data_IF_243582690576
#
_entry.id   IF_243582690576
#
_cell.length_a   1.000
_cell.length_b   1.000
_cell.length_c   1.000
_cell.angle_alpha   90.00
_cell.angle_beta   90.00
_cell.angle_gamma   90.00
#
_symmetry.space_group_name_H-M   'P 1'
#
loop_
_entity.id
_entity.type
_entity.pdbx_description
1 polymer ?
#
# COMPACT_ATOMS: atom_id res chain seq x y z
N UNK A 1 9.08 -9.30 0.59
CA UNK A 1 8.51 -9.48 -0.71
C UNK A 1 8.80 -10.30 -1.71
N UNK A 2 8.04 -11.07 -1.91
CA UNK A 2 8.66 -11.64 -3.38
C UNK A 2 7.60 -12.02 -4.62
N UNK A 3 8.30 -11.48 -5.60
CA UNK A 3 7.93 -12.38 -6.97
C UNK A 3 7.56 -13.40 -7.21
N UNK A 4 6.72 -13.70 -7.44
CA UNK A 4 5.75 -15.85 -8.44
C UNK A 4 5.58 -15.77 -9.02
N UNK A 5 5.32 -16.67 -10.16
CA UNK A 5 4.62 -16.89 -11.25
C UNK A 5 3.85 -18.09 -10.61
N UNK A 6 2.33 -17.57 -10.84
CA UNK A 6 0.96 -18.38 -10.05
C UNK A 6 0.98 -19.81 -10.98
N UNK A 7 0.51 -20.66 -11.05
CA UNK A 7 0.16 -22.09 -11.97
C UNK A 7 -0.87 -21.20 -13.39
N UNK A 8 -1.56 -20.32 -12.70
CA UNK A 8 -2.61 -19.65 -13.94
C UNK A 8 -1.44 -18.81 -14.72
N UNK A 9 -0.51 -18.73 -14.67
CA UNK A 9 0.42 -17.54 -15.45
C UNK A 9 0.30 -16.33 -15.18
N UNK A 10 -0.02 -15.92 -14.19
CA UNK A 10 -0.11 -14.55 -14.03
C UNK A 10 0.58 -14.12 -12.92
N UNK A 11 1.99 -13.62 -13.11
CA UNK A 11 2.86 -13.34 -12.18
C UNK A 11 2.23 -11.63 -11.06
N UNK A 12 2.62 -12.17 -10.01
CA UNK A 12 2.41 -11.27 -9.09
C UNK A 12 3.67 -10.75 -8.25
N UNK A 13 3.61 -9.86 -7.14
CA UNK A 13 4.45 -9.73 -5.39
C UNK A 13 3.16 -10.08 -4.68
N UNK A 14 4.29 -10.52 -4.11
CA UNK A 14 3.13 -10.76 -2.26
C UNK A 14 4.19 -10.96 -1.09
N UNK A 15 3.26 -10.37 -0.49
CA UNK A 15 3.47 -9.40 0.95
C UNK A 15 2.80 -10.63 2.15
N UNK A 16 3.49 -11.79 2.56
CA UNK A 16 2.97 -12.38 2.73
C UNK A 16 1.56 -13.78 2.52
N UNK A 17 1.10 -14.41 2.98
CA UNK A 17 -0.12 -15.11 1.99
C UNK A 17 -0.87 -14.16 1.49
N UNK A 18 -1.93 -13.58 1.94
CA UNK A 18 -2.84 -13.08 1.77
C UNK A 18 -2.34 -12.07 0.95
N UNK A 19 -1.79 -10.72 1.30
CA UNK A 19 -1.61 -9.88 0.19
C UNK A 19 -0.78 -10.01 -1.02
N UNK A 20 -1.24 -9.85 -2.07
CA UNK A 20 -0.34 -10.25 -3.55
C UNK A 20 -1.36 -9.25 -4.57
N UNK A 21 -0.62 -8.13 -4.92
CA UNK A 21 -0.59 -7.60 -6.40
C UNK A 21 -0.62 -8.33 -7.59
N UNK A 22 -1.34 -7.94 -8.71
CA UNK A 22 -1.54 -8.60 -10.02
C UNK A 22 0.00 -7.82 -10.69
N UNK A 23 0.32 -8.29 -11.30
CA UNK A 23 1.69 -7.77 -12.44
C UNK A 23 1.05 -8.15 -13.62
N UNK A 24 0.40 -7.05 -14.55
CA UNK A 24 -0.39 -7.22 -15.51
C UNK A 24 0.72 -7.27 -16.51
N UNK A 25 0.45 -7.99 -17.88
CA UNK A 25 1.16 -8.57 -19.07
C UNK A 25 1.78 -7.37 -19.66
N UNK A 26 2.85 -6.68 -20.45
CA UNK A 26 3.25 -5.26 -20.99
C UNK A 26 2.25 -5.32 -22.34
N UNK A 27 1.97 -6.39 -23.16
CA UNK A 27 1.43 -6.39 -24.80
C UNK A 27 0.03 -5.73 -25.02
N UNK A 28 -0.84 -5.95 -24.21
CA UNK A 28 -2.43 -5.89 -24.16
C UNK A 28 -2.22 -4.95 -23.44
N UNK A 29 -2.42 -5.28 -22.13
CA UNK A 29 -2.78 -4.09 -21.13
C UNK A 29 -1.97 -2.78 -20.66
N UNK A 30 -0.83 -2.68 -21.37
CA UNK A 30 -0.03 -1.11 -21.21
C UNK A 30 -1.02 0.32 -21.08
N UNK A 31 -1.52 0.12 -22.18
CA UNK A 31 -2.49 0.72 -23.10
C UNK A 31 -4.06 1.76 -21.63
N UNK A 32 -4.69 0.29 -21.22
CA UNK A 32 -5.62 0.16 -21.08
C UNK A 32 -5.67 0.11 -19.05
N UNK A 33 -4.61 -0.50 -18.91
CA UNK A 33 -4.80 -0.37 -17.32
C UNK A 33 -3.53 -0.06 -16.08
N UNK A 34 -2.46 0.54 -17.34
CA UNK A 34 -1.62 1.32 -16.34
C UNK A 34 -1.93 2.52 -16.17
N UNK A 35 -1.52 2.87 -15.24
CA UNK A 35 -1.88 4.12 -14.23
C UNK A 35 -0.44 5.07 -14.88
N UNK A 36 -0.87 6.31 -15.52
CA UNK A 36 -0.21 6.83 -15.79
C UNK A 36 -0.09 8.35 -15.17
N UNK A 37 1.14 8.54 -14.11
CA UNK A 37 1.08 9.68 -13.32
C UNK A 37 1.56 10.72 -14.69
N UNK A 38 1.80 12.32 -13.30
CA UNK A 38 2.31 13.33 -13.76
C UNK A 38 3.78 12.98 -14.48
N UNK A 39 4.01 13.69 -15.55
CA UNK A 39 5.40 13.65 -15.96
C UNK A 39 6.87 14.03 -14.88
N UNK A 40 6.26 14.36 -14.06
CA UNK A 40 7.77 14.78 -12.56
C UNK A 40 7.81 13.89 -11.60
N UNK A 41 6.85 12.97 -11.47
CA UNK A 41 6.64 11.45 -10.63
C UNK A 41 7.27 10.92 -11.07
N UNK A 42 8.34 10.35 -10.13
CA UNK A 42 9.09 9.00 -10.16
C UNK A 42 8.37 7.75 -8.96
N UNK A 43 8.48 6.31 -9.77
CA UNK A 43 7.92 5.63 -9.04
C UNK A 43 8.95 4.31 -9.18
N UNK A 44 9.16 3.57 -7.70
CA UNK A 44 9.71 2.04 -7.91
C UNK A 44 8.75 1.14 -8.57
N UNK A 45 9.27 -0.14 -9.17
CA UNK A 45 8.05 -0.65 -9.70
C UNK A 45 7.08 -1.58 -9.05
N UNK A 46 7.37 -1.61 -7.71
CA UNK A 46 6.94 -1.91 -6.53
C UNK A 46 5.37 -0.77 -6.61
N UNK A 47 5.65 0.26 -6.43
CA UNK A 47 4.97 1.41 -6.43
C UNK A 47 3.79 1.54 -7.49
N UNK A 48 4.66 1.55 -8.87
CA UNK A 48 3.95 1.14 -9.97
C UNK A 48 2.56 -0.02 -10.10
N UNK A 49 3.32 -0.89 -9.32
CA UNK A 49 2.47 -1.68 -9.34
C UNK A 49 0.85 -1.86 -8.49
N UNK A 50 1.73 -1.14 -7.39
CA UNK A 50 0.27 -0.81 -6.51
C UNK A 50 -0.46 -0.07 -7.44
N UNK A 51 -0.48 1.21 -7.64
CA UNK A 51 -1.23 1.77 -8.67
C UNK A 51 -2.04 1.65 -9.87
N UNK A 52 -1.21 0.20 -10.78
CA UNK A 52 -1.94 -0.19 -11.70
C UNK A 52 -3.24 -1.25 -11.08
N UNK A 53 -2.49 -1.72 -9.99
CA UNK A 53 -4.03 -2.63 -9.24
C UNK A 53 -4.95 -1.81 -9.18
N UNK A 54 -5.16 -0.33 -8.31
CA UNK A 54 -5.67 0.11 -7.61
C UNK A 54 -6.58 0.94 -9.50
N UNK A 55 -6.07 1.52 -10.36
CA UNK A 55 -6.04 1.68 -11.74
C UNK A 55 -7.22 0.91 -12.46
N UNK A 56 -6.77 -0.43 -12.44
CA UNK A 56 -7.42 -1.49 -12.68
C UNK A 56 -9.03 -1.77 -11.63
N UNK A 57 -9.30 -2.11 -10.84
CA UNK A 57 -10.49 -1.87 -10.10
C UNK A 57 -10.93 -0.13 -10.35
N UNK A 58 -10.58 0.77 -10.52
CA UNK A 58 -10.86 2.19 -10.61
C UNK A 58 -11.76 1.84 -12.23
N UNK A 59 -11.07 1.52 -13.02
CA UNK A 59 -11.84 0.82 -14.61
C UNK A 59 -12.99 0.02 -14.35
N UNK A 60 -12.85 -0.86 -13.46
CA UNK A 60 -13.37 -1.97 -13.58
C UNK A 60 -15.08 -2.36 -12.42
N UNK A 61 -14.76 -1.01 -11.40
CA UNK A 61 -15.92 -1.07 -10.72
C UNK A 61 -15.96 0.50 -10.46
N UNK A 62 -17.17 0.88 -10.71
CA UNK A 62 -17.87 1.97 -11.29
C UNK A 62 -18.17 2.98 -10.22
N UNK A 63 -18.11 2.78 -8.52
CA UNK A 63 -18.78 3.65 -7.54
C UNK A 63 -17.26 4.91 -7.12
N UNK A 64 -17.92 5.72 -7.08
CA UNK A 64 -17.55 7.30 -6.86
C UNK A 64 -15.55 7.35 -7.62
N UNK A 65 -15.65 7.38 -8.94
CA UNK A 65 -14.51 7.60 -10.14
C UNK A 65 -13.58 8.65 -9.48
N UNK A 66 -14.24 10.11 -8.93
CA UNK A 66 -13.74 11.35 -8.44
C UNK A 66 -12.86 10.78 -7.53
N UNK A 67 -13.29 10.35 -6.12
CA UNK A 67 -12.78 10.34 -4.62
C UNK A 67 -11.70 8.76 -5.30
N UNK A 68 -12.07 7.80 -5.93
CA UNK A 68 -10.76 6.97 -6.17
C UNK A 68 -9.56 7.93 -7.20
N UNK A 69 -9.56 8.54 -8.64
CA UNK A 69 -8.98 9.16 -8.68
C UNK A 69 -8.00 10.06 -7.77
N UNK A 70 -8.78 10.57 -6.62
CA UNK A 70 -8.01 11.30 -5.93
C UNK A 70 -6.97 11.03 -4.89
N UNK A 71 -6.84 9.94 -4.71
CA UNK A 71 -6.59 8.57 -3.58
C UNK A 71 -5.37 8.39 -4.54
N UNK A 72 -5.49 7.75 -5.79
CA UNK A 72 -4.40 7.59 -6.60
C UNK A 72 -3.32 8.29 -7.12
N UNK A 73 -3.98 9.68 -7.61
CA UNK A 73 -3.41 11.37 -7.76
C UNK A 73 -2.10 11.45 -5.99
N UNK A 74 -3.24 11.64 -5.45
CA UNK A 74 -2.20 11.58 -3.85
C UNK A 74 -1.27 10.82 -3.67
N UNK A 75 -1.01 9.14 -3.81
CA UNK A 75 -0.19 8.19 -3.33
C UNK A 75 0.90 8.15 -4.29
N UNK A 76 0.59 8.91 -6.19
CA UNK A 76 1.61 8.86 -6.40
C UNK A 76 2.64 10.15 -6.21
N UNK A 77 1.94 10.94 -6.16
CA UNK A 77 2.78 12.26 -5.18
C UNK A 77 3.62 11.64 -3.80
N UNK A 78 2.92 11.02 -3.12
CA UNK A 78 3.49 10.62 -1.79
C UNK A 78 4.58 9.83 -2.22
N UNK A 79 4.65 8.71 -3.15
CA UNK A 79 5.50 7.73 -3.54
C UNK A 79 6.74 8.98 -3.58
N UNK A 80 6.18 9.73 -5.02
CA UNK A 80 7.63 10.61 -5.38
C UNK A 80 8.38 11.42 -4.33
N UNK A 81 7.37 12.03 -3.73
CA UNK A 81 8.01 12.73 -2.37
C UNK A 81 8.70 12.15 -1.29
N UNK A 82 8.88 10.28 -0.71
CA UNK A 82 9.50 9.61 -0.45
C UNK A 82 10.16 8.87 -1.08
N UNK A 83 10.38 8.72 -2.22
CA UNK A 83 11.62 8.63 -3.32
C UNK A 83 12.46 9.47 -3.32
N UNK A 84 12.18 10.87 -3.32
CA UNK A 84 12.91 11.90 -3.63
C UNK A 84 13.76 12.34 -1.97
N UNK A 85 12.98 11.73 -0.90
CA UNK A 85 13.33 11.58 0.74
C UNK A 85 14.36 11.17 0.61
N UNK A 86 14.47 9.50 -0.11
CA UNK A 86 15.51 8.47 0.15
C UNK A 86 16.26 8.75 -0.72
N UNK A 87 16.55 9.61 -1.57
CA UNK A 87 17.61 9.98 -2.40
C UNK A 87 19.04 10.09 -1.42
N UNK A 88 19.81 9.19 -1.77
CA UNK A 88 21.05 9.29 -1.50
C UNK A 88 22.13 10.78 -0.85
N UNK A 89 21.69 11.21 0.11
CA UNK A 89 22.59 12.16 0.66
C UNK A 89 23.30 10.91 1.15
N UNK A 90 24.52 11.45 1.09
CA UNK A 90 25.90 10.64 1.46
C UNK A 90 25.97 10.78 2.72
N UNK A 91 25.40 10.06 3.84
CA UNK A 91 25.25 10.41 5.42
C UNK A 91 24.75 9.33 5.89
N UNK A 92 25.02 7.94 6.55
CA UNK A 92 24.77 7.23 7.63
C UNK A 92 23.79 7.76 8.54
N UNK A 93 22.44 8.42 8.09
CA UNK A 93 21.73 8.67 9.32
C UNK A 93 20.99 7.37 9.77
N UNK A 94 21.36 6.43 10.70
CA UNK A 94 20.84 5.30 11.05
C UNK A 94 19.39 5.79 11.54
N UNK A 95 18.30 5.53 10.27
CA UNK A 95 17.26 5.68 10.14
C UNK A 95 16.75 4.41 11.57
N UNK A 96 16.21 5.08 12.67
CA UNK A 96 15.86 4.14 13.74
C UNK A 96 14.57 3.61 12.79
N UNK A 97 14.68 2.33 12.43
CA UNK A 97 13.43 1.76 12.18
C UNK A 97 12.85 1.14 13.15
N UNK A 98 11.80 2.03 13.82
CA UNK A 98 10.53 1.99 14.61
C UNK A 98 9.65 0.99 14.31
N UNK A 99 9.62 -0.20 15.16
CA UNK A 99 8.52 -1.06 14.56
C UNK A 99 7.34 -0.32 14.45
N UNK A 100 6.04 -1.06 13.48
CA UNK A 100 5.00 -0.48 13.21
C UNK A 100 3.90 -1.47 13.19
N UNK A 101 2.62 -1.61 14.40
CA UNK A 101 1.67 -2.26 14.70
C UNK A 101 0.45 -1.75 13.73
N UNK A 102 -0.11 -2.90 13.46
CA UNK A 102 -1.61 -2.71 13.17
C UNK A 102 -2.46 -3.44 13.50
N UNK A 103 -3.36 -2.83 14.23
CA UNK A 103 -4.62 -3.52 15.00
C UNK A 103 -5.77 -3.37 14.18
N UNK A 104 -5.75 -4.59 13.56
CA UNK A 104 -7.16 -4.86 13.00
C UNK A 104 -8.70 -5.25 13.95
N UNK A 105 -8.33 -5.60 15.12
CA UNK A 105 -9.31 -5.98 16.24
C UNK A 105 -8.86 -5.52 17.61
N UNK A 106 -8.78 -3.54 17.68
CA UNK A 106 -8.98 -3.03 18.66
C UNK A 106 -10.12 -2.10 18.67
N UNK A 107 -10.38 -1.73 20.33
CA UNK A 107 -11.51 -0.64 20.33
C UNK A 107 -11.23 0.19 19.21
N UNK A 108 -10.26 1.00 18.74
CA UNK A 108 -9.75 1.96 17.54
C UNK A 108 -9.04 0.88 16.60
N UNK A 109 -9.67 0.40 15.32
CA UNK A 109 -8.44 -0.36 14.26
C UNK A 109 -7.68 1.37 13.87
N UNK A 110 -6.45 0.45 13.41
CA UNK A 110 -5.18 1.75 13.24
C UNK A 110 -4.16 1.14 13.21
N UNK A 111 -3.01 2.08 13.01
CA UNK A 111 -1.49 1.76 12.62
C UNK A 111 -1.26 2.66 13.86
N UNK A 112 -0.37 2.02 14.65
CA UNK A 112 0.05 2.59 15.80
C UNK A 112 1.88 2.52 15.86
N UNK A 113 2.72 3.25 16.78
CA UNK A 113 4.05 2.98 16.56
C UNK A 113 4.42 2.95 17.79
N UNK A 114 4.00 2.64 18.96
CA UNK A 114 4.32 2.00 20.32
C UNK A 114 3.21 1.24 20.67
N UNK A 115 4.39 -0.15 21.25
CA UNK A 115 3.47 -1.43 21.90
C UNK A 115 2.61 -1.42 22.73
N UNK A 116 2.98 0.06 23.87
CA UNK A 116 1.92 0.76 24.39
C UNK A 116 0.79 1.02 24.48
N UNK A 117 0.56 1.52 23.26
CA UNK A 117 -0.72 1.71 22.48
C UNK A 117 -1.38 0.42 22.14
N UNK A 118 -0.78 -0.08 21.38
CA UNK A 118 -1.73 -1.61 21.08
C UNK A 118 -2.32 -2.63 22.62
N UNK A 119 -1.39 -2.39 23.50
CA UNK A 119 -1.97 -2.97 24.97
C UNK A 119 -2.91 -2.07 25.50
N UNK A 120 -3.29 -0.76 25.75
CA UNK A 120 -3.83 0.09 25.78
C UNK A 120 -4.93 -0.48 24.74
N UNK A 121 -5.23 -0.71 23.22
CA UNK A 121 -6.63 -1.08 23.00
C UNK A 121 -6.93 -2.26 22.85
N UNK A 122 -6.21 -3.28 23.04
CA UNK A 122 -6.38 -4.52 23.78
C UNK A 122 -7.27 -4.56 25.10
N UNK A 123 -6.59 -4.33 26.12
CA UNK A 123 -7.35 -3.72 27.43
C UNK A 123 -8.79 -3.18 27.39
N UNK A 124 -8.54 -2.05 26.42
CA UNK A 124 -9.52 -0.72 26.31
C UNK A 124 -11.25 -1.82 25.75
N UNK A 125 -10.71 -3.00 24.69
CA UNK A 125 -11.61 -3.29 24.14
C UNK A 125 -12.34 -4.71 24.78
N UNK A 126 -11.24 -5.38 26.12
CA UNK A 126 -12.04 -5.99 26.75
C UNK A 126 -12.76 -5.53 28.29
N UNK A 127 -12.23 -4.30 28.47
CA UNK A 127 -13.12 -3.75 29.37
C UNK A 127 -14.68 -3.19 28.75
N UNK A 128 -14.58 -2.95 27.61
CA UNK A 128 -15.73 -2.38 27.06
C UNK A 128 -16.71 -4.07 26.24
N UNK A 129 -15.99 -4.69 26.65
CA UNK A 129 -16.83 -6.03 26.08
C UNK A 129 -16.88 -6.96 27.93
N UNK A 130 -17.32 -6.16 28.27
CA UNK A 130 -17.39 -6.61 29.65
C UNK A 130 -18.82 -6.04 30.29
N UNK A 131 -19.70 -5.87 29.75
CA UNK A 131 -21.25 -5.36 29.75
C UNK A 131 -22.01 -6.34 29.25
N UNK A 132 -22.74 -7.25 29.07
CA UNK A 132 -23.96 -7.65 28.65
C UNK A 132 -23.64 -8.97 27.17
#
# INVERSE_FOLDING_TARGET
MKRGVSPSVNERFSFGTENRLRIFPPYIYIYIYKFKPRNHIVLHEIQECILDNFWFQYNNKRYDRGYMLAILNSLAEYFHMINEKIQPKYSSINIEKKPIYVIYRGKTPGIYVSFEEVIAQQIEREKDGGIS
#
